data_IF_606584316668
#
_entry.id   IF_606584316668
#
_cell.length_a   1.000
_cell.length_b   1.000
_cell.length_c   1.000
_cell.angle_alpha   90.00
_cell.angle_beta   90.00
_cell.angle_gamma   90.00
#
_symmetry.space_group_name_H-M   'P 1'
#
loop_
_entity.id
_entity.type
_entity.pdbx_description
1 polymer ?
#
# COMPACT_ATOMS: atom_id res chain seq x y z
N UNK A 1 -20.11 12.05 51.07
CA UNK A 1 -19.97 13.15 49.86
C UNK A 1 -19.43 12.21 48.44
N UNK A 2 -19.58 11.61 47.51
CA UNK A 2 -19.12 10.58 46.73
C UNK A 2 -19.28 11.08 45.44
N UNK A 3 -18.15 11.82 44.92
CA UNK A 3 -17.94 12.52 43.62
C UNK A 3 -18.00 11.61 42.80
N UNK A 4 -18.49 11.10 41.80
CA UNK A 4 -18.97 10.13 40.60
C UNK A 4 -18.02 11.19 39.79
N UNK A 5 -16.87 10.69 39.20
CA UNK A 5 -16.22 11.23 38.29
C UNK A 5 -16.81 10.99 36.86
N UNK A 6 -17.08 11.45 36.59
CA UNK A 6 -18.20 11.71 35.13
C UNK A 6 -17.09 11.48 33.97
N UNK A 7 -16.55 9.73 33.80
CA UNK A 7 -15.77 9.19 32.53
C UNK A 7 -16.89 9.72 31.29
N UNK A 8 -16.42 10.70 30.52
CA UNK A 8 -16.72 11.22 29.52
C UNK A 8 -16.32 10.37 28.25
N UNK A 9 -16.70 9.70 27.23
CA UNK A 9 -15.48 8.50 26.83
C UNK A 9 -15.37 9.85 26.13
N UNK A 10 -13.68 9.74 26.43
CA UNK A 10 -13.19 10.72 24.92
C UNK A 10 -13.23 9.77 23.52
N UNK A 11 -13.78 10.58 22.47
CA UNK A 11 -13.77 10.27 21.40
C UNK A 11 -12.44 9.90 20.96
N UNK A 12 -11.69 9.09 21.00
CA UNK A 12 -10.51 8.43 20.79
C UNK A 12 -10.95 8.18 19.03
N UNK A 13 -10.62 8.79 17.79
CA UNK A 13 -10.09 8.70 16.67
C UNK A 13 -9.46 7.64 16.58
N UNK A 14 -10.59 6.40 15.92
CA UNK A 14 -9.55 5.11 15.82
C UNK A 14 -8.83 5.48 15.18
N UNK A 15 -7.21 4.35 16.00
CA UNK A 15 -6.05 4.09 15.02
C UNK A 15 -6.18 4.06 13.38
N UNK A 16 -7.19 3.14 13.36
CA UNK A 16 -7.05 2.46 11.87
C UNK A 16 -8.19 3.38 10.90
N UNK A 17 -8.85 4.36 11.03
CA UNK A 17 -9.16 5.14 10.54
C UNK A 17 -8.02 6.15 10.07
N UNK A 18 -7.30 6.48 10.75
CA UNK A 18 -6.06 7.48 10.38
C UNK A 18 -4.92 6.66 9.51
N UNK A 19 -5.25 5.47 9.79
CA UNK A 19 -3.98 4.76 8.88
C UNK A 19 -5.01 4.26 7.60
N UNK A 20 -6.05 4.44 7.32
CA UNK A 20 -6.91 4.25 6.06
C UNK A 20 -6.28 5.68 5.69
N UNK A 21 -6.11 7.23 5.83
CA UNK A 21 -5.69 8.38 5.52
C UNK A 21 -4.71 8.04 5.18
N UNK A 22 -3.89 7.70 5.75
CA UNK A 22 -2.33 7.15 5.35
C UNK A 22 -2.16 6.52 4.39
N UNK A 23 -2.84 5.71 3.94
CA UNK A 23 -3.35 5.01 2.82
C UNK A 23 -3.35 5.52 1.76
N UNK A 24 -4.45 6.23 2.04
CA UNK A 24 -4.83 7.06 0.76
C UNK A 24 -3.94 8.17 0.06
N UNK A 25 -3.32 8.52 0.84
CA UNK A 25 -1.94 9.15 0.77
C UNK A 25 -0.83 8.85 0.23
N UNK A 26 -0.42 7.17 0.72
CA UNK A 26 0.38 5.99 0.11
C UNK A 26 0.34 5.99 -0.90
N UNK A 27 -1.24 5.76 -1.42
CA UNK A 27 -1.75 5.25 -3.07
C UNK A 27 -1.42 6.42 -4.17
N UNK A 28 -1.60 7.65 -3.50
CA UNK A 28 -1.46 9.17 -4.71
C UNK A 28 0.00 9.14 -4.75
N UNK A 29 0.74 8.92 -3.68
CA UNK A 29 2.14 9.20 -4.14
C UNK A 29 2.71 8.10 -4.84
N UNK A 30 2.40 6.55 -5.01
CA UNK A 30 2.56 5.41 -5.50
C UNK A 30 2.18 5.92 -7.01
N UNK A 31 0.96 5.92 -7.36
CA UNK A 31 0.32 6.42 -8.24
C UNK A 31 1.10 7.74 -9.16
N UNK A 32 1.48 8.45 -8.49
CA UNK A 32 2.20 9.40 -8.91
C UNK A 32 3.81 9.07 -9.08
N UNK A 33 4.37 8.44 -8.54
CA UNK A 33 5.98 7.33 -8.82
C UNK A 33 5.76 6.61 -10.18
N UNK A 34 4.88 5.76 -10.06
CA UNK A 34 5.10 4.70 -11.33
C UNK A 34 4.52 5.66 -12.41
N UNK A 35 3.65 6.61 -12.55
CA UNK A 35 3.61 7.42 -13.81
C UNK A 35 4.73 8.20 -14.51
N UNK A 36 5.08 8.69 -13.38
CA UNK A 36 6.74 9.20 -13.97
C UNK A 36 7.64 8.08 -14.10
N UNK A 37 8.02 7.28 -13.54
CA UNK A 37 8.89 5.70 -13.70
C UNK A 37 8.54 5.05 -15.08
N UNK A 38 7.36 5.15 -14.82
CA UNK A 38 6.83 4.18 -16.43
C UNK A 38 6.53 5.01 -17.51
N UNK A 39 6.73 5.98 -17.62
CA UNK A 39 6.20 7.11 -19.05
C UNK A 39 6.58 6.33 -20.16
N UNK A 40 7.87 6.02 -21.09
CA UNK A 40 7.71 5.01 -22.01
C UNK A 40 6.85 3.58 -22.12
N UNK A 41 6.78 2.67 -20.61
CA UNK A 41 5.81 1.68 -20.92
C UNK A 41 5.13 1.94 -20.98
N UNK A 42 4.44 2.90 -20.50
CA UNK A 42 2.51 3.41 -20.54
C UNK A 42 2.20 3.80 -22.22
N UNK A 43 3.75 4.31 -22.73
CA UNK A 43 3.07 4.17 -24.45
C UNK A 43 2.94 2.93 -25.05
N UNK A 44 4.07 1.98 -24.52
CA UNK A 44 3.91 0.94 -25.33
C UNK A 44 2.83 -0.19 -25.21
N UNK A 45 2.53 -0.31 -23.35
CA UNK A 45 2.19 -1.60 -23.43
C UNK A 45 0.83 -1.16 -22.54
N UNK A 46 -0.13 -1.27 -23.00
CA UNK A 46 -1.26 -0.83 -22.18
C UNK A 46 -1.62 -1.53 -20.83
N UNK A 47 -1.13 -2.46 -20.69
CA UNK A 47 -0.79 -3.44 -19.12
C UNK A 47 -0.19 -2.41 -18.12
N UNK A 48 0.92 -1.57 -18.79
CA UNK A 48 1.49 -0.52 -17.92
C UNK A 48 0.67 0.51 -16.96
N UNK A 49 -0.59 0.61 -17.68
CA UNK A 49 -1.96 1.37 -16.69
C UNK A 49 -2.41 1.06 -15.63
N UNK A 50 -2.50 -0.32 -16.03
CA UNK A 50 -3.24 -1.67 -14.48
C UNK A 50 -2.58 -0.71 -12.93
N UNK A 51 -1.68 -0.70 -12.61
CA UNK A 51 -1.00 -0.47 -11.48
C UNK A 51 -1.45 1.10 -11.12
N UNK A 52 -1.52 2.09 -12.15
CA UNK A 52 -1.52 3.70 -12.18
C UNK A 52 -3.22 3.96 -11.68
N UNK A 53 -3.99 3.02 -12.23
CA UNK A 53 -5.59 2.80 -12.22
C UNK A 53 -5.79 2.56 -10.88
N UNK A 54 -5.29 1.41 -10.84
CA UNK A 54 -5.86 0.22 -9.61
C UNK A 54 -5.16 1.66 -8.34
N UNK A 55 -4.00 2.38 -8.07
CA UNK A 55 -3.51 3.68 -7.17
C UNK A 55 -4.44 4.37 -7.01
N UNK A 56 -5.31 5.06 -8.30
CA UNK A 56 -5.98 6.02 -8.00
C UNK A 56 -7.23 5.58 -7.52
N UNK A 57 -7.60 3.83 -8.18
CA UNK A 57 -8.94 3.77 -7.84
C UNK A 57 -8.84 3.57 -5.68
N UNK A 58 -7.35 3.28 -5.25
CA UNK A 58 -7.33 2.76 -4.10
C UNK A 58 -7.23 3.98 -3.06
N UNK A 59 -6.77 5.25 -4.11
CA UNK A 59 -6.73 6.70 -3.25
C UNK A 59 -8.08 6.94 -2.94
N UNK A 60 -9.29 6.96 -3.89
CA UNK A 60 -10.51 7.37 -3.66
C UNK A 60 -11.17 6.42 -2.79
N UNK A 61 -10.95 5.36 -2.84
CA UNK A 61 -11.27 4.17 -2.16
C UNK A 61 -11.19 4.26 -0.27
N UNK A 62 -10.09 4.33 -0.12
CA UNK A 62 -9.57 4.90 1.56
C UNK A 62 -9.88 5.77 1.36
N UNK A 63 -10.22 7.36 0.72
CA UNK A 63 -10.63 8.67 1.30
C UNK A 63 -12.07 8.35 1.77
N UNK A 64 -12.90 7.55 0.86
CA UNK A 64 -14.05 7.08 1.10
C UNK A 64 -14.33 6.48 2.60
N UNK A 65 -13.53 5.57 2.69
CA UNK A 65 -13.46 4.72 4.10
C UNK A 65 -13.05 5.17 4.83
N UNK A 66 -12.34 6.22 4.69
CA UNK A 66 -12.03 7.30 5.56
C UNK A 66 -13.34 7.75 6.55
N UNK A 67 -13.84 8.86 5.22
CA UNK A 67 -15.16 9.00 5.69
C UNK A 67 -16.38 8.79 6.50
N UNK A 68 -16.59 7.56 5.83
CA UNK A 68 -17.62 6.54 5.95
C UNK A 68 -17.04 5.22 6.96
N UNK A 69 -16.18 5.38 7.89
CA UNK A 69 -15.48 4.24 8.57
C UNK A 69 -16.46 3.62 9.61
N UNK A 70 -16.92 2.02 8.80
CA UNK A 70 -18.13 1.51 9.44
C UNK A 70 -17.80 -0.04 9.12
N UNK A 71 -18.15 -0.74 9.85
CA UNK A 71 -18.43 -2.58 9.37
C UNK A 71 -18.58 -2.46 8.14
N UNK A 72 -19.01 -2.07 7.42
CA UNK A 72 -19.34 -2.47 6.12
C UNK A 72 -18.19 -2.11 5.18
N UNK A 73 -17.59 -0.56 5.58
CA UNK A 73 -16.38 -0.07 4.85
C UNK A 73 -15.30 -1.05 4.90
N UNK A 74 -15.46 -1.70 6.39
CA UNK A 74 -13.89 -2.14 6.69
C UNK A 74 -14.12 -3.83 5.82
N UNK A 75 -14.96 -4.44 5.87
CA UNK A 75 -15.51 -5.51 5.03
C UNK A 75 -15.05 -5.69 3.25
N UNK A 76 -15.51 -4.52 2.83
CA UNK A 76 -15.28 -3.41 1.67
C UNK A 76 -13.84 -3.97 1.29
N UNK A 77 -13.35 -2.76 2.36
CA UNK A 77 -11.75 -2.43 2.05
C UNK A 77 -10.14 -4.03 2.50
N UNK A 78 -11.09 -4.78 2.91
CA UNK A 78 -10.09 -6.33 2.92
C UNK A 78 -9.94 -7.18 2.00
N UNK A 79 -11.29 -7.28 0.83
CA UNK A 79 -10.43 -7.95 -0.58
C UNK A 79 -9.75 -6.80 -1.43
N UNK A 80 -9.98 -5.23 -1.37
CA UNK A 80 -9.25 -4.70 -2.33
C UNK A 80 -7.98 -4.59 -1.57
N UNK A 81 -7.65 -4.46 -0.23
CA UNK A 81 -5.87 -4.70 0.13
C UNK A 81 -5.78 -6.18 -0.12
N UNK A 82 -5.99 -6.81 0.18
CA UNK A 82 -5.73 -8.51 -0.57
C UNK A 82 -5.49 -8.31 -1.65
N UNK A 83 -6.29 -7.65 -2.74
CA UNK A 83 -6.24 -7.45 -4.53
C UNK A 83 -4.52 -6.83 -4.48
N UNK A 84 -4.68 -5.67 -3.93
CA UNK A 84 -3.27 -5.02 -3.77
C UNK A 84 -1.75 -5.59 -2.99
N UNK A 85 -2.21 -6.38 -2.44
CA UNK A 85 -0.91 -7.54 -1.64
C UNK A 85 -0.62 -8.18 -3.01
N UNK A 86 -1.71 -9.47 -3.73
CA UNK A 86 -1.44 -10.29 -4.55
C UNK A 86 -1.10 -9.69 -5.95
N UNK A 87 -1.26 -8.47 -6.61
CA UNK A 87 -0.68 -7.22 -7.61
C UNK A 87 0.14 -6.99 -7.50
N UNK A 88 1.01 -6.51 -6.04
CA UNK A 88 1.79 -6.10 -5.38
C UNK A 88 3.11 -7.41 -5.76
N UNK A 89 2.92 -8.60 -5.25
CA UNK A 89 3.56 -10.15 -5.71
C UNK A 89 3.86 -10.17 -6.34
N UNK A 90 2.67 -10.06 -7.55
CA UNK A 90 3.04 -10.66 -8.67
C UNK A 90 3.62 -9.53 -9.59
N UNK A 91 3.44 -8.29 -9.57
CA UNK A 91 4.43 -7.15 -9.91
C UNK A 91 5.77 -7.75 -9.69
N UNK A 92 6.31 -7.64 -8.37
CA UNK A 92 7.35 -8.10 -8.21
C UNK A 92 8.23 -9.69 -8.96
N UNK A 93 7.11 -10.56 -8.62
CA UNK A 93 7.60 -11.83 -9.70
C UNK A 93 8.09 -11.29 -11.25
N UNK A 94 7.05 -10.65 -11.87
CA UNK A 94 7.45 -10.52 -12.96
C UNK A 94 8.45 -9.85 -13.52
N UNK A 95 8.29 -8.23 -12.35
CA UNK A 95 9.48 -7.26 -12.82
C UNK A 95 10.75 -8.25 -12.60
N UNK A 96 11.06 -9.08 -11.79
CA UNK A 96 12.13 -9.85 -11.50
C UNK A 96 12.11 -11.59 -12.27
N UNK A 97 11.29 -11.09 -13.22
CA UNK A 97 11.57 -12.65 -14.84
C UNK A 97 12.09 -13.75 -13.76
N UNK A 98 11.12 -13.94 -12.26
CA UNK A 98 10.93 -15.14 -11.12
C UNK A 98 12.05 -15.20 -10.54
N UNK A 99 13.89 -14.75 -11.44
CA UNK A 99 14.71 -14.42 -10.49
C UNK A 99 14.45 -13.94 -9.01
N UNK A 100 13.47 -14.30 -7.70
CA UNK A 100 13.58 -13.19 -6.93
C UNK A 100 14.76 -13.14 -5.90
N UNK A 101 15.16 -14.94 -5.37
CA UNK A 101 16.09 -14.81 -4.78
C UNK A 101 17.52 -14.28 -4.94
N UNK A 102 17.61 -14.25 -6.31
CA UNK A 102 19.60 -13.01 -6.53
C UNK A 102 18.80 -11.47 -6.09
N UNK A 103 17.32 -11.31 -6.68
CA UNK A 103 17.36 -9.65 -6.48
C UNK A 103 17.40 -9.45 -4.75
N UNK A 104 16.74 -10.35 -4.27
CA UNK A 104 16.66 -10.18 -2.42
C UNK A 104 18.22 -10.15 -1.88
N UNK A 105 19.13 -10.85 -2.76
CA UNK A 105 20.99 -11.02 -2.62
C UNK A 105 21.55 -9.69 -2.97
N UNK A 106 20.76 -9.37 -4.01
CA UNK A 106 21.31 -8.17 -4.32
C UNK A 106 21.17 -6.93 -3.39
N UNK A 107 20.01 -6.93 -3.29
CA UNK A 107 19.23 -6.10 -2.50
C UNK A 107 19.93 -5.89 -0.94
N UNK A 108 20.42 -6.77 -0.69
CA UNK A 108 20.83 -6.88 0.42
C UNK A 108 22.30 -6.59 0.75
N UNK A 109 23.33 -7.10 -0.50
CA UNK A 109 24.41 -6.76 -0.51
C UNK A 109 24.68 -5.38 -0.80
N UNK A 110 24.23 -4.85 -1.56
CA UNK A 110 23.73 -3.55 -1.72
C UNK A 110 24.11 -2.44 -0.49
N UNK A 111 23.46 -2.86 0.64
CA UNK A 111 23.10 -2.21 2.11
C UNK A 111 24.60 -2.45 2.51
N UNK A 112 25.39 -3.51 2.34
CA UNK A 112 26.82 -3.62 2.82
C UNK A 112 27.89 -3.36 1.78
N UNK A 113 27.80 -2.87 0.24
CA UNK A 113 28.31 -2.52 -0.35
C UNK A 113 28.43 -1.48 -1.20
N UNK A 114 28.61 -0.08 -1.07
CA UNK A 114 28.43 0.92 -1.41
C UNK A 114 28.82 1.40 -2.66
N UNK A 115 29.83 0.14 -3.34
CA UNK A 115 30.32 0.05 -4.97
C UNK A 115 29.18 -1.01 -5.41
N UNK A 116 28.30 -1.06 -5.34
CA UNK A 116 27.24 -1.50 -5.99
C UNK A 116 26.42 -0.31 -6.45
N UNK A 117 26.65 0.22 -8.20
CA UNK A 117 25.66 0.55 -8.93
C UNK A 117 24.69 -0.21 -9.16
N UNK A 118 23.58 0.54 -8.56
CA UNK A 118 22.31 -0.11 -9.64
C UNK A 118 21.98 0.35 -10.67
N UNK A 119 21.94 -0.96 -11.67
CA UNK A 119 21.55 -0.81 -13.28
C UNK A 119 20.71 0.33 -13.88
N UNK A 120 21.08 1.15 -14.17
CA UNK A 120 19.73 2.01 -14.92
C UNK A 120 18.58 1.20 -15.06
N UNK A 121 17.70 1.23 -14.21
CA UNK A 121 16.34 1.19 -14.32
C UNK A 121 15.44 1.43 -12.80
N UNK A 122 14.21 1.26 -13.13
CA UNK A 122 13.23 1.54 -11.73
C UNK A 122 13.59 0.08 -11.27
N UNK A 123 13.43 0.54 -9.41
CA UNK A 123 14.20 -0.25 -8.68
C UNK A 123 13.09 -1.87 -8.96
N UNK A 124 13.75 -2.96 -8.71
CA UNK A 124 13.18 -3.84 -8.97
C UNK A 124 12.29 -4.88 -7.85
N UNK A 125 12.29 -3.95 -6.48
CA UNK A 125 11.32 -3.90 -5.71
C UNK A 125 10.35 -2.92 -5.12
N UNK A 126 10.13 -2.09 -6.47
CA UNK A 126 9.17 -0.95 -6.28
C UNK A 126 7.78 -1.79 -6.10
N UNK A 127 7.44 -2.79 -6.90
CA UNK A 127 6.11 -3.51 -6.78
C UNK A 127 5.64 -4.33 -5.09
N UNK A 128 6.73 -4.26 -4.52
CA UNK A 128 6.78 -4.81 -3.02
C UNK A 128 5.57 -3.34 -2.45
N UNK A 129 5.85 -2.32 -2.63
CA UNK A 129 5.05 -1.56 -2.04
C UNK A 129 3.74 -1.67 -1.85
N UNK A 130 2.92 -1.99 -3.18
CA UNK A 130 1.74 -2.76 -3.31
C UNK A 130 1.43 -3.77 -2.15
N UNK A 131 2.07 -4.46 -2.07
CA UNK A 131 1.75 -5.78 -0.91
C UNK A 131 2.28 -5.18 0.31
N UNK A 132 3.04 -4.12 0.55
CA UNK A 132 3.41 -4.12 1.76
C UNK A 132 1.60 -2.72 2.54
N UNK A 133 1.36 -1.97 1.13
CA UNK A 133 0.46 -1.41 1.67
C UNK A 133 -0.64 -2.17 1.56
N UNK A 134 -1.01 -3.52 0.92
CA UNK A 134 -2.12 -3.95 1.03
C UNK A 134 -2.37 -4.82 2.07
N UNK A 135 -0.96 -5.72 2.66
CA UNK A 135 -0.88 -5.86 4.05
C UNK A 135 -1.39 -5.07 5.36
N UNK A 136 -0.43 -3.65 5.64
CA UNK A 136 -0.85 -3.02 6.69
C UNK A 136 -2.44 -2.33 6.54
N UNK A 137 -3.15 -2.12 5.21
CA UNK A 137 -4.34 -2.65 4.84
C UNK A 137 -5.63 -3.14 5.69
N UNK A 138 -5.23 -4.51 5.38
CA UNK A 138 -5.57 -5.77 5.86
C UNK A 138 -6.09 -5.97 7.49
N UNK A 139 -4.41 -5.39 7.70
CA UNK A 139 -4.61 -5.35 9.22
C UNK A 139 -5.15 -4.18 9.44
N UNK A 140 -5.41 -3.13 9.18
CA UNK A 140 -6.20 -1.77 9.45
C UNK A 140 -7.42 -2.14 9.69
N UNK A 141 -7.65 -3.08 8.66
CA UNK A 141 -9.43 -3.58 8.38
C UNK A 141 -10.05 -4.85 9.53
N UNK A 142 -8.63 -5.19 10.40
CA UNK A 142 -9.69 -6.33 11.10
C UNK A 142 -10.15 -5.48 12.60
N UNK A 143 -10.97 -6.85 13.10
CA UNK A 143 -11.80 -5.74 14.38
C UNK A 143 -10.82 -5.77 15.18
N UNK A 144 -9.77 -6.60 15.88
CA UNK A 144 -8.88 -6.05 16.72
C UNK A 144 -8.45 -4.91 16.57
N UNK A 145 -8.28 -3.93 15.69
CA UNK A 145 -8.08 -2.53 15.89
C UNK A 145 -8.80 -1.23 15.87
N UNK A 146 -10.56 -1.96 15.83
CA UNK A 146 -11.65 -1.09 16.01
C UNK A 146 -12.69 -1.84 16.49
N UNK A 147 -12.18 -1.42 18.17
CA UNK A 147 -13.37 -1.76 19.21
C UNK A 147 -14.64 -0.85 18.41
#
# INVERSE_FOLDING_TARGET
>A
MSTTIDSTPRDHFPLARVLILILAGAFAGLMSDIRVEHVEAVHDHTVAWLPIAYSAFMTVACAIAFIFWNKTARRIMIPLFLLAFIVGGLGFYFHNHGHIVDVIKDSMNAWTDPSMTHPDGPPEVAPLSFAGLGLLGILASLKRFNP
#
